data_IF_195375496809
#
_entry.id   IF_195375496809
#
_cell.length_a   1.000
_cell.length_b   1.000
_cell.length_c   1.000
_cell.angle_alpha   90.00
_cell.angle_beta   90.00
_cell.angle_gamma   90.00
#
_symmetry.space_group_name_H-M   'P 1'
#
loop_
_entity.id
_entity.type
_entity.pdbx_description
1 polymer ?
#
# COMPACT_ATOMS: atom_id res chain seq x y z
N UNK A 1 -20.09 -14.54 -16.74
CA UNK A 1 -18.61 -14.62 -15.98
C UNK A 1 -17.82 -15.52 -16.15
N UNK A 2 -17.08 -15.79 -16.93
CA UNK A 2 -16.28 -16.94 -16.54
C UNK A 2 -15.17 -16.95 -15.86
N UNK A 3 -15.15 -18.54 -15.80
CA UNK A 3 -13.77 -18.70 -14.61
C UNK A 3 -12.89 -17.66 -14.57
N UNK A 4 -11.98 -17.49 -15.66
CA UNK A 4 -10.70 -16.20 -15.63
C UNK A 4 -11.18 -15.37 -15.09
N UNK A 5 -12.57 -14.49 -15.37
CA UNK A 5 -12.86 -13.21 -14.96
C UNK A 5 -13.62 -13.44 -13.55
N UNK A 6 -13.90 -14.16 -13.01
CA UNK A 6 -13.86 -14.49 -11.37
C UNK A 6 -12.32 -14.59 -10.66
N UNK A 7 -11.37 -15.46 -11.43
CA UNK A 7 -10.15 -14.95 -10.89
C UNK A 7 -9.94 -13.99 -10.88
N UNK A 8 -9.57 -13.09 -11.77
CA UNK A 8 -9.14 -12.15 -12.30
C UNK A 8 -9.75 -11.09 -10.53
N UNK A 9 -11.20 -11.09 -10.43
CA UNK A 9 -11.24 -10.24 -9.31
C UNK A 9 -11.13 -11.07 -7.70
N UNK A 10 -10.97 -12.01 -7.94
CA UNK A 10 -10.28 -12.49 -6.73
C UNK A 10 -9.08 -12.03 -6.23
N UNK A 11 -7.97 -12.35 -7.81
CA UNK A 11 -6.83 -11.82 -7.37
C UNK A 11 -6.67 -10.12 -7.03
N UNK A 12 -7.75 -9.32 -7.86
CA UNK A 12 -7.51 -7.99 -7.28
C UNK A 12 -8.02 -7.62 -5.81
N UNK A 13 -8.93 -8.74 -5.68
CA UNK A 13 -9.10 -7.98 -4.34
C UNK A 13 -8.24 -8.48 -3.20
N UNK A 14 -7.69 -9.71 -3.49
CA UNK A 14 -7.02 -10.37 -2.82
C UNK A 14 -5.32 -8.63 -2.59
N UNK A 15 -5.43 -8.88 -3.88
CA UNK A 15 -3.97 -7.47 -3.60
C UNK A 15 -4.53 -6.47 -2.79
N UNK A 16 -5.57 -5.87 -3.16
CA UNK A 16 -6.44 -4.46 -2.35
C UNK A 16 -6.50 -5.11 -1.13
N UNK A 17 -6.72 -6.05 -0.83
CA UNK A 17 -6.44 -6.78 0.84
C UNK A 17 -4.99 -6.67 1.42
N UNK A 18 -4.01 -7.40 0.79
CA UNK A 18 -2.66 -6.96 0.90
C UNK A 18 -1.99 -5.65 1.15
N UNK A 19 -2.31 -4.86 -0.02
CA UNK A 19 -2.22 -3.34 0.64
C UNK A 19 -3.20 -2.86 1.41
N UNK A 20 -4.30 -2.95 2.11
CA UNK A 20 -4.30 -2.59 3.24
C UNK A 20 -3.33 -3.12 5.00
N UNK A 21 -3.20 -4.53 4.79
CA UNK A 21 -1.87 -5.17 5.90
C UNK A 21 -0.96 -4.34 5.63
N UNK A 22 -0.19 -4.05 4.38
CA UNK A 22 0.87 -3.84 4.09
C UNK A 22 0.97 -2.57 3.57
N UNK A 23 0.13 -1.22 4.07
CA UNK A 23 0.27 0.13 3.54
C UNK A 23 1.55 0.75 3.48
N UNK A 24 1.88 1.41 2.53
CA UNK A 24 3.01 2.69 2.63
C UNK A 24 2.97 3.29 3.46
N UNK A 25 3.99 3.59 4.42
CA UNK A 25 3.96 4.31 5.33
C UNK A 25 5.11 5.60 4.83
N UNK A 26 5.55 6.32 5.82
CA UNK A 26 6.29 7.50 5.76
C UNK A 26 6.82 8.24 7.41
N UNK A 27 8.07 8.59 7.02
CA UNK A 27 8.59 9.12 8.29
C UNK A 27 8.78 10.55 8.23
N UNK A 28 8.16 11.58 9.01
CA UNK A 28 8.50 13.01 8.62
C UNK A 28 8.94 13.35 10.18
N UNK A 29 10.05 14.40 9.53
CA UNK A 29 11.05 15.48 10.57
C UNK A 29 9.90 16.18 11.12
N UNK A 30 10.32 17.07 12.32
CA UNK A 30 9.52 17.85 12.79
C UNK A 30 9.79 19.00 12.25
N UNK A 31 10.01 18.99 10.37
CA UNK A 31 9.90 20.34 9.44
C UNK A 31 8.68 19.53 8.38
N UNK A 32 8.25 18.78 8.91
CA UNK A 32 7.45 18.00 7.78
C UNK A 32 8.18 17.30 6.75
N UNK A 33 9.28 17.02 6.59
CA UNK A 33 10.22 16.62 5.69
C UNK A 33 10.36 14.93 5.54
N UNK A 34 10.09 14.35 4.77
CA UNK A 34 9.67 12.53 4.80
C UNK A 34 11.54 12.40 4.97
N UNK A 35 11.99 12.12 5.66
CA UNK A 35 13.25 10.86 5.94
C UNK A 35 13.33 10.08 5.70
N UNK A 36 12.21 9.04 6.06
CA UNK A 36 12.46 7.70 5.15
C UNK A 36 10.56 7.46 4.92
N UNK A 37 10.50 6.89 3.83
CA UNK A 37 9.33 5.65 3.22
C UNK A 37 9.38 4.31 3.21
N UNK A 38 8.44 3.89 3.28
CA UNK A 38 8.46 2.36 2.68
C UNK A 38 6.89 1.51 2.46
N UNK A 39 7.09 0.26 3.24
CA UNK A 39 6.05 -0.63 3.20
C UNK A 39 6.00 -1.35 4.69
N UNK A 40 5.31 -1.25 5.69
CA UNK A 40 5.35 -2.03 6.60
C UNK A 40 3.58 -2.56 7.13
N UNK A 41 3.45 -3.04 8.23
CA UNK A 41 2.51 -4.51 8.85
C UNK A 41 1.76 -2.74 9.33
N UNK A 42 0.57 -3.16 9.26
CA UNK A 42 -0.64 -1.67 9.37
C UNK A 42 -0.44 -1.40 11.24
N UNK A 43 -0.15 -2.48 11.79
CA UNK A 43 -0.21 -2.60 13.51
C UNK A 43 1.24 -2.26 14.06
N UNK A 44 2.33 -2.78 13.16
CA UNK A 44 3.22 -2.04 13.68
C UNK A 44 4.46 -1.70 12.31
N UNK A 45 3.90 -0.25 12.23
CA UNK A 45 4.83 0.26 11.26
C UNK A 45 6.63 0.95 11.69
N UNK A 46 7.19 0.08 11.12
CA UNK A 46 8.71 0.49 11.76
C UNK A 46 8.71 2.14 11.40
N UNK A 47 9.51 1.93 12.58
CA UNK A 47 9.78 3.62 13.19
C UNK A 47 11.03 3.88 12.24
N UNK A 48 11.91 4.99 12.35
CA UNK A 48 13.30 5.33 12.29
C UNK A 48 14.16 5.91 13.66
N UNK A 49 14.85 5.06 13.50
CA UNK A 49 15.71 5.12 14.58
C UNK A 49 17.42 5.71 14.27
N UNK A 50 17.66 6.46 14.78
CA UNK A 50 18.91 7.67 14.74
C UNK A 50 20.20 6.27 15.24
N UNK A 51 21.74 6.33 14.34
CA UNK A 51 22.17 6.02 14.15
C UNK A 51 22.72 5.81 15.94
N UNK A 52 22.52 6.79 16.74
CA UNK A 52 23.09 6.65 17.65
C UNK A 52 22.04 6.58 18.96
N UNK A 53 20.46 5.66 18.34
CA UNK A 53 19.78 5.04 19.12
C UNK A 53 18.61 5.94 20.06
N UNK A 54 18.78 7.30 19.99
CA UNK A 54 18.97 8.48 20.59
C UNK A 54 17.19 9.09 20.43
N UNK A 55 17.05 8.80 19.13
CA UNK A 55 15.83 9.64 18.49
C UNK A 55 15.26 8.62 17.71
N UNK A 56 13.76 8.12 18.15
CA UNK A 56 12.21 7.52 17.61
C UNK A 56 11.85 8.22 16.97
N UNK A 57 11.47 8.20 15.76
CA UNK A 57 10.62 9.15 14.93
C UNK A 57 9.56 7.80 14.93
N UNK A 58 8.40 8.06 15.07
CA UNK A 58 7.21 7.42 14.46
C UNK A 58 6.66 7.29 13.31
N UNK A 59 6.32 6.23 12.65
CA UNK A 59 6.18 6.26 11.13
C UNK A 59 4.80 6.76 10.99
N UNK A 60 4.27 7.00 10.07
CA UNK A 60 3.09 7.46 9.86
C UNK A 60 2.19 6.84 8.86
N UNK A 61 0.95 6.27 8.35
CA UNK A 61 0.98 5.79 7.46
C UNK A 61 0.36 6.82 6.34
N UNK A 62 1.11 6.93 4.75
CA UNK A 62 0.78 7.26 3.93
C UNK A 62 -0.64 7.31 3.57
N UNK A 63 -1.41 7.71 3.69
CA UNK A 63 -2.57 7.60 2.95
C UNK A 63 -3.04 8.02 1.73
N UNK A 64 -2.72 8.77 1.22
CA UNK A 64 -2.55 9.29 -0.10
C UNK A 64 -2.00 8.38 -1.28
N UNK A 65 -1.29 7.84 -0.96
CA UNK A 65 0.18 6.56 -1.77
C UNK A 65 -0.84 5.72 -1.61
N UNK A 66 -1.91 5.17 -0.26
CA UNK A 66 -2.40 3.65 -0.25
C UNK A 66 -3.13 3.84 -1.24
N UNK A 67 -4.20 4.91 -1.44
CA UNK A 67 -5.39 5.40 -2.22
C UNK A 67 -5.16 5.55 -3.90
N UNK A 68 -3.79 6.25 -4.16
CA UNK A 68 -3.57 6.17 -5.26
C UNK A 68 -2.83 4.53 -5.86
N UNK A 69 -2.84 3.78 -5.01
CA UNK A 69 -2.65 2.49 -5.27
C UNK A 69 -3.50 1.50 -5.69
N UNK A 70 -4.74 1.83 -4.61
CA UNK A 70 -5.73 1.02 -4.41
C UNK A 70 -6.71 1.20 -5.70
N UNK A 71 -6.79 2.15 -5.95
CA UNK A 71 -7.04 2.98 -7.45
C UNK A 71 -6.46 2.37 -8.41
N UNK A 72 -5.12 2.76 -8.92
CA UNK A 72 -4.25 1.66 -9.81
C UNK A 72 -4.97 0.52 -9.80
N UNK A 73 -4.54 -0.22 -8.82
CA UNK A 73 -4.72 -1.75 -8.76
C UNK A 73 -5.99 -1.57 -9.27
N UNK A 74 -7.40 -1.05 -8.81
CA UNK A 74 -8.98 -1.34 -9.03
C UNK A 74 -8.79 -1.21 -11.17
N UNK A 75 -7.94 0.07 -11.24
CA UNK A 75 -8.17 0.11 -12.74
C UNK A 75 -7.40 -0.72 -14.01
N UNK A 76 -6.27 -1.45 -13.53
CA UNK A 76 -5.84 -2.51 -13.67
C UNK A 76 -7.03 -3.91 -13.48
N UNK A 77 -7.44 -4.34 -12.30
CA UNK A 77 -8.55 -5.14 -12.36
C UNK A 77 -8.99 -5.56 -13.49
N UNK A 78 -9.91 -4.02 -13.19
CA UNK A 78 -11.02 -3.49 -14.65
C UNK A 78 -10.68 -4.12 -16.12
N UNK A 79 -9.71 -3.04 -16.35
CA UNK A 79 -8.53 -3.59 -17.67
C UNK A 79 -8.81 -4.96 -17.81
N UNK A 80 -8.11 -5.93 -17.29
CA UNK A 80 -7.83 -7.10 -17.29
C UNK A 80 -9.45 -7.91 -17.29
N UNK A 81 -10.46 -7.74 -16.58
CA UNK A 81 -11.62 -8.47 -16.64
C UNK A 81 -12.42 -8.23 -18.19
N UNK A 82 -12.15 -6.74 -18.51
CA UNK A 82 -12.69 -7.10 -19.68
C UNK A 82 -11.86 -7.57 -21.04
N UNK A 83 -10.64 -7.37 -20.74
CA UNK A 83 -9.93 -7.88 -21.86
C UNK A 83 -10.49 -9.25 -22.00
N UNK A 84 -10.31 -10.14 -20.53
CA UNK A 84 -10.96 -11.47 -20.42
C UNK A 84 -12.46 -11.50 -21.40
N UNK A 85 -13.17 -10.81 -21.49
CA UNK A 85 -14.84 -10.79 -21.85
C UNK A 85 -14.79 -11.48 -23.29
N UNK A 86 -13.62 -11.26 -24.21
CA UNK A 86 -13.32 -12.16 -25.65
C UNK A 86 -13.08 -13.57 -25.18
#
# INVERSE_FOLDING_TARGET
MNQKQKAVLIITAVFVGIMMFFPPYVVLNYSQVVIKSGYGFLMDLPPYISENGTVVIPATMNVATLFIQIFAALVVGVLAYLALRK
#
